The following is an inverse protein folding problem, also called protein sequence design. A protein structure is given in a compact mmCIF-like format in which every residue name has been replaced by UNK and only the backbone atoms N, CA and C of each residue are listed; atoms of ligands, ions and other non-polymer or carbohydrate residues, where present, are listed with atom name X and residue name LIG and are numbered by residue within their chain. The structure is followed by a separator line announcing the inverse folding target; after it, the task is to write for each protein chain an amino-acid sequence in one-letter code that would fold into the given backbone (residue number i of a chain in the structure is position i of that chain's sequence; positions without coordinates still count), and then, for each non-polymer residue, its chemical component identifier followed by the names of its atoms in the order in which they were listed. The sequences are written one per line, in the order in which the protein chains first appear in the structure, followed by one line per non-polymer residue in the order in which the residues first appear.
data_IF_704402453116
#
_entry.id   IF_704402453116
#
_cell.length_a   1.000
_cell.length_b   1.000
_cell.length_c   1.000
_cell.angle_alpha   90.00
_cell.angle_beta   90.00
_cell.angle_gamma   90.00
#
_symmetry.space_group_name_H-M   'P 1'
#
loop_
_entity.id
_entity.type
_entity.pdbx_description
1 polymer ?
#
# COMPACT_ATOMS: atom_id res chain seq x y z
N UNK A 1 -23.14 39.42 -48.24
CA UNK A 1 -22.00 39.48 -48.19
C UNK A 1 -21.75 39.68 -46.04
N UNK A 2 -22.84 38.27 -45.67
CA UNK A 2 -22.95 38.14 -44.00
C UNK A 2 -23.37 37.13 -43.55
N UNK A 3 -23.04 36.10 -43.77
CA UNK A 3 -23.18 34.73 -43.81
C UNK A 3 -22.46 33.91 -43.09
N UNK A 4 -21.31 34.46 -43.25
CA UNK A 4 -19.62 33.59 -42.89
C UNK A 4 -19.30 33.60 -41.57
N UNK A 5 -19.37 34.57 -40.53
CA UNK A 5 -18.68 34.98 -39.57
C UNK A 5 -19.75 34.23 -38.19
N UNK A 6 -21.46 33.54 -38.57
CA UNK A 6 -21.85 32.85 -37.61
C UNK A 6 -21.12 31.41 -37.66
N UNK A 7 -21.30 30.90 -38.62
CA UNK A 7 -20.59 29.43 -38.19
C UNK A 7 -18.95 29.17 -37.33
N UNK A 8 -18.42 30.28 -37.27
CA UNK A 8 -16.89 30.31 -36.76
C UNK A 8 -16.85 30.33 -35.29
N UNK A 9 -18.45 31.32 -35.03
CA UNK A 9 -18.23 31.63 -33.45
C UNK A 9 -19.16 29.72 -32.71
N UNK A 10 -20.20 29.20 -33.47
CA UNK A 10 -21.01 28.12 -32.87
C UNK A 10 -19.82 26.62 -33.08
N UNK A 11 -18.99 26.78 -33.77
CA UNK A 11 -17.72 25.58 -33.52
C UNK A 11 -16.69 26.02 -32.31
N UNK A 12 -16.51 27.01 -32.29
CA UNK A 12 -15.46 27.48 -31.08
C UNK A 12 -16.10 27.25 -30.19
N UNK A 13 -17.37 28.09 -29.49
CA UNK A 13 -18.52 27.28 -28.29
C UNK A 13 -18.61 25.91 -28.26
N UNK A 14 -18.78 25.08 -29.43
CA UNK A 14 -18.66 23.87 -28.84
C UNK A 14 -17.46 23.48 -28.59
N UNK A 15 -16.89 23.29 -29.02
CA UNK A 15 -15.31 23.01 -28.41
C UNK A 15 -15.18 23.82 -26.98
N UNK A 16 -15.49 24.59 -26.53
CA UNK A 16 -15.01 24.82 -25.12
C UNK A 16 -16.21 24.34 -24.27
N UNK A 17 -17.38 24.11 -24.79
CA UNK A 17 -18.24 23.26 -23.93
C UNK A 17 -18.02 21.81 -23.81
N UNK A 18 -17.09 21.30 -24.82
CA UNK A 18 -16.97 19.46 -25.12
C UNK A 18 -15.54 19.78 -24.17
N UNK A 19 -14.91 20.68 -23.99
CA UNK A 19 -13.01 20.99 -22.76
C UNK A 19 -14.03 21.23 -22.01
N UNK A 20 -14.88 21.54 -21.40
CA UNK A 20 -15.17 21.72 -20.19
C UNK A 20 -16.11 20.63 -19.38
N UNK A 21 -16.85 19.72 -19.84
CA UNK A 21 -17.39 17.80 -19.77
C UNK A 21 -16.68 17.10 -19.34
N UNK A 22 -15.51 17.33 -19.70
CA UNK A 22 -14.50 15.91 -19.39
C UNK A 22 -13.39 16.06 -18.33
N UNK A 23 -13.25 17.33 -17.40
CA UNK A 23 -13.03 17.00 -16.05
C UNK A 23 -13.71 16.12 -15.28
N UNK A 24 -14.11 14.98 -15.64
CA UNK A 24 -14.65 13.68 -15.24
C UNK A 24 -14.04 13.54 -13.61
N UNK A 25 -14.55 14.16 -12.40
CA UNK A 25 -14.32 13.93 -11.21
C UNK A 25 -13.42 12.77 -10.88
N UNK A 26 -12.18 12.82 -11.53
CA UNK A 26 -11.25 11.22 -10.67
C UNK A 26 -11.69 10.98 -9.37
N UNK A 27 -12.42 9.82 -9.15
CA UNK A 27 -12.57 9.32 -7.88
C UNK A 27 -11.43 8.89 -7.70
N UNK A 28 -11.12 9.58 -6.10
CA UNK A 28 -9.88 9.58 -5.68
C UNK A 28 -9.84 9.68 -3.47
N UNK A 29 -9.08 8.65 -2.92
CA UNK A 29 -9.69 9.30 -1.76
C UNK A 29 -8.38 8.74 -1.09
N UNK A 30 -7.52 9.57 -0.20
CA UNK A 30 -6.06 8.67 0.54
C UNK A 30 -5.93 9.94 1.75
N UNK A 31 -5.28 8.65 2.47
CA UNK A 31 -4.92 8.98 3.63
C UNK A 31 -4.13 8.51 4.75
N UNK A 32 -3.10 9.07 5.64
CA UNK A 32 -2.79 8.30 6.72
C UNK A 32 -3.84 7.69 7.93
N UNK A 33 -3.69 7.04 8.12
CA UNK A 33 -4.46 6.00 9.05
C UNK A 33 -3.93 5.30 10.20
N UNK A 34 -4.32 5.95 11.60
CA UNK A 34 -3.93 4.90 12.77
C UNK A 34 -4.68 4.20 13.09
N UNK A 35 -4.08 2.68 13.02
CA UNK A 35 -4.98 1.50 13.82
C UNK A 35 -4.23 1.18 14.87
N UNK A 36 -5.17 0.21 15.99
CA UNK A 36 -4.82 -0.06 17.15
C UNK A 36 -5.16 -1.74 17.27
N UNK A 37 -3.78 -2.42 17.45
CA UNK A 37 -3.68 -4.19 17.12
C UNK A 37 -4.85 -4.35 17.82
N UNK A 38 -4.81 -5.29 17.62
CA UNK A 38 -6.73 -6.46 18.30
C UNK A 38 -5.90 -6.75 19.48
N UNK A 39 -4.99 -7.66 19.49
CA UNK A 39 -4.65 -8.31 20.51
C UNK A 39 -2.59 -8.46 20.57
N UNK A 40 -1.99 -9.62 21.41
CA UNK A 40 -0.61 -9.77 21.62
C UNK A 40 0.07 -10.58 20.35
N UNK A 41 -1.27 -11.02 19.53
CA UNK A 41 -0.58 -11.97 18.55
C UNK A 41 -0.62 -11.18 17.29
N UNK A 42 -1.66 -10.19 17.25
CA UNK A 42 -1.44 -9.40 15.84
C UNK A 42 0.08 -8.24 16.37
N UNK A 43 -0.18 -7.87 17.53
CA UNK A 43 1.34 -7.27 17.86
C UNK A 43 2.49 -8.03 17.72
N UNK A 44 2.71 -9.21 18.02
CA UNK A 44 4.13 -9.87 17.64
C UNK A 44 4.15 -10.06 16.06
N UNK A 45 3.15 -10.34 15.45
CA UNK A 45 3.69 -10.12 13.91
C UNK A 45 3.87 -9.22 13.29
N UNK A 46 3.33 -7.46 13.83
CA UNK A 46 4.42 -6.60 13.40
C UNK A 46 5.76 -6.37 13.59
N UNK A 47 6.00 -7.28 15.19
CA UNK A 47 7.45 -6.92 14.82
C UNK A 47 8.59 -7.44 14.52
N UNK A 48 7.70 -9.20 13.73
CA UNK A 48 8.35 -9.90 13.03
C UNK A 48 8.42 -9.59 11.32
N UNK A 49 9.03 -10.17 10.45
CA UNK A 49 9.12 -10.06 8.89
C UNK A 49 8.13 -10.36 8.45
N UNK A 50 6.90 -10.95 9.24
CA UNK A 50 5.37 -11.19 8.70
C UNK A 50 4.78 -9.69 8.37
N UNK A 51 5.04 -8.81 8.75
CA UNK A 51 4.44 -7.58 8.13
C UNK A 51 5.72 -6.48 7.93
N UNK A 52 6.12 -6.22 7.07
CA UNK A 52 6.88 -5.15 7.26
C UNK A 52 6.99 -3.83 6.33
N UNK A 53 7.38 -2.93 6.86
CA UNK A 53 6.99 -1.61 6.29
C UNK A 53 6.38 -1.33 4.61
N UNK A 54 5.79 -0.77 4.27
CA UNK A 54 5.51 -1.00 2.98
C UNK A 54 4.91 -2.03 2.24
N UNK A 55 4.70 -3.16 3.49
CA UNK A 55 3.43 -4.22 2.68
C UNK A 55 2.08 -3.56 2.43
N UNK A 56 1.66 -4.15 1.87
CA UNK A 56 0.40 -3.58 1.31
C UNK A 56 -0.92 -4.82 2.22
N UNK A 57 -2.00 -4.41 2.45
CA UNK A 57 -2.78 -4.84 3.25
C UNK A 57 -4.28 -4.57 2.73
N UNK A 58 -5.02 -5.62 2.88
CA UNK A 58 -6.88 -5.40 2.52
C UNK A 58 -7.39 -4.44 3.66
N UNK A 59 -8.30 -3.77 3.29
CA UNK A 59 -9.62 -3.48 4.27
C UNK A 59 -10.82 -4.02 4.15
N UNK A 60 -11.11 -5.08 5.55
CA UNK A 60 -12.18 -6.10 4.98
C UNK A 60 -13.07 -5.34 6.18
N UNK A 61 -14.65 -5.52 6.16
CA UNK A 61 -15.29 -4.41 6.54
C UNK A 61 -16.71 -5.78 7.30
N UNK A 62 -16.68 -5.28 8.40
CA UNK A 62 -17.66 -6.59 9.43
C UNK A 62 -18.71 -5.21 9.79
N UNK A 63 -19.86 -4.95 9.66
CA UNK A 63 -21.23 -4.21 9.99
C UNK A 63 -21.95 -5.40 10.77
N UNK A 64 -22.03 -4.80 11.95
CA UNK A 64 -22.82 -5.62 12.96
C UNK A 64 -24.10 -4.91 13.30
N UNK A 65 -25.17 -4.71 13.81
CA UNK A 65 -25.77 -4.30 14.64
C UNK A 65 -25.59 -2.54 15.69
N UNK A 66 -24.43 -3.17 16.10
CA UNK A 66 -24.03 -2.51 17.03
C UNK A 66 -22.15 -1.51 17.00
N UNK A 67 -21.67 -2.48 15.73
CA UNK A 67 -20.34 -2.04 15.25
C UNK A 67 -20.21 -2.03 13.93
N UNK A 68 -19.83 -0.71 13.64
CA UNK A 68 -19.29 -1.08 12.05
C UNK A 68 -17.45 -0.97 11.80
N UNK A 69 -16.97 -1.92 11.71
CA UNK A 69 -15.33 -2.23 11.62
C UNK A 69 -14.97 -2.45 10.48
N UNK A 70 -13.73 -1.21 10.16
CA UNK A 70 -12.98 -1.88 9.08
C UNK A 70 -11.67 -2.30 9.16
N UNK A 71 -11.68 -3.77 9.28
CA UNK A 71 -10.60 -4.18 9.42
C UNK A 71 -9.48 -4.27 8.56
N UNK A 72 -7.86 -3.75 9.09
CA UNK A 72 -6.91 -4.15 8.32
C UNK A 72 -6.69 -5.58 8.21
N UNK A 73 -6.30 -6.55 7.00
CA UNK A 73 -6.31 -7.19 6.65
C UNK A 73 -4.53 -7.67 6.49
N UNK A 74 -4.06 -8.29 6.70
CA UNK A 74 -2.51 -8.64 5.97
C UNK A 74 -2.73 -9.42 4.78
N UNK A 75 -1.62 -9.64 4.42
CA UNK A 75 -1.49 -10.94 2.60
C UNK A 75 -1.92 -12.31 3.02
N UNK A 76 -1.37 -12.78 4.62
CA UNK A 76 -1.91 -13.95 5.01
C UNK A 76 -3.35 -14.23 5.26
N UNK A 77 -3.91 -13.07 5.14
CA UNK A 77 -5.46 -13.40 5.55
C UNK A 77 -5.76 -13.18 7.28
N UNK A 78 -4.95 -12.63 7.62
CA UNK A 78 -4.90 -11.88 9.43
C UNK A 78 -5.33 -10.90 9.88
N UNK A 79 -6.64 -10.63 10.62
CA UNK A 79 -7.20 -9.62 11.13
C UNK A 79 -5.80 -8.97 11.65
N UNK A 80 -4.87 -7.79 11.63
CA UNK A 80 -4.12 -6.91 12.50
C UNK A 80 -4.56 -5.91 13.41
N UNK A 81 -5.61 -5.24 12.97
CA UNK A 81 -6.02 -4.43 13.69
C UNK A 81 -7.49 -3.85 12.87
N UNK A 82 -8.10 -2.67 13.35
CA UNK A 82 -8.90 -1.89 12.90
C UNK A 82 -8.63 -0.23 12.73
N UNK A 83 -9.70 0.07 11.77
CA UNK A 83 -9.66 1.52 11.31
C UNK A 83 -10.28 2.13 12.73
N UNK A 84 -10.65 3.18 12.78
CA UNK A 84 -11.14 4.52 13.24
C UNK A 84 -12.26 4.64 13.20
N UNK A 85 -13.54 4.96 13.00
CA UNK A 85 -15.08 5.01 13.10
C UNK A 85 -15.42 6.07 11.86
N UNK A 86 -14.66 6.97 12.01
CA UNK A 86 -14.41 8.18 10.53
C UNK A 86 -13.68 7.91 9.45
N UNK A 87 -12.93 7.13 9.63
CA UNK A 87 -11.96 6.65 8.44
C UNK A 87 -12.68 5.68 7.91
N UNK A 88 -13.08 4.79 8.55
CA UNK A 88 -14.04 3.01 8.17
C UNK A 88 -15.10 3.92 7.22
N UNK A 89 -15.91 4.46 7.77
CA UNK A 89 -16.70 5.19 6.99
C UNK A 89 -16.58 6.07 5.70
N UNK A 90 -15.32 6.49 5.74
CA UNK A 90 -14.63 7.00 4.09
C UNK A 90 -14.54 5.77 3.38
N UNK A 91 -14.23 5.28 3.89
CA UNK A 91 -13.82 3.70 2.95
C UNK A 91 -14.95 3.03 2.72
N UNK A 92 -16.16 2.84 3.66
CA UNK A 92 -17.10 2.21 3.23
C UNK A 92 -18.04 3.29 2.01
N UNK A 93 -17.65 4.35 1.81
CA UNK A 93 -18.15 5.53 0.78
C UNK A 93 -17.59 5.19 -0.13
N UNK A 94 -16.37 5.14 0.02
CA UNK A 94 -15.54 4.65 -1.58
C UNK A 94 -15.90 3.00 -1.91
N UNK A 95 -15.75 1.75 -0.76
CA UNK A 95 -16.57 0.72 -1.70
C UNK A 95 -18.06 0.82 -2.27
N UNK A 96 -18.74 1.97 -1.24
CA UNK A 96 -20.09 1.93 -1.69
C UNK A 96 -19.79 2.14 -3.50
N UNK A 97 -19.28 3.23 -3.82
CA UNK A 97 -18.61 4.23 -4.96
C UNK A 97 -18.40 2.74 -6.08
N UNK A 98 -18.15 1.87 -5.84
CA UNK A 98 -16.75 0.74 -6.32
C UNK A 98 -15.79 1.06 -6.46
N UNK A 99 -15.02 1.65 -5.61
CA UNK A 99 -13.96 2.12 -5.92
C UNK A 99 -12.77 0.89 -4.76
N UNK A 100 -11.95 1.01 -5.52
CA UNK A 100 -10.72 -0.28 -5.09
C UNK A 100 -10.20 0.46 -4.15
N UNK A 101 -9.78 -0.23 -2.94
CA UNK A 101 -8.94 0.15 -2.02
C UNK A 101 -7.58 -0.39 -1.45
N UNK A 102 -6.71 -0.38 -1.61
CA UNK A 102 -5.58 -0.67 -0.94
C UNK A 102 -5.02 0.20 0.45
N UNK A 103 -4.47 -0.59 1.27
CA UNK A 103 -3.51 0.02 2.70
C UNK A 103 -2.35 -0.37 2.58
N UNK A 104 -1.42 0.32 2.96
CA UNK A 104 0.23 0.35 3.17
C UNK A 104 0.79 0.48 4.74
N UNK A 105 1.01 -0.57 5.08
CA UNK A 105 1.72 -0.27 6.13
C UNK A 105 2.91 0.70 6.20
N UNK A 106 3.20 2.01 7.13
CA UNK A 106 3.57 3.64 7.14
C UNK A 106 4.31 3.39 8.11
N UNK A 107 4.27 2.74 9.18
CA UNK A 107 4.76 2.99 10.46
C UNK A 107 3.89 1.82 12.03
N UNK A 108 4.80 1.41 12.51
CA UNK A 108 4.73 0.47 13.61
C UNK A 108 5.27 1.36 15.14
N UNK A 109 4.23 1.25 15.89
CA UNK A 109 4.64 2.02 17.30
C UNK A 109 4.32 1.37 18.84
N UNK A 110 4.98 1.57 19.63
CA UNK A 110 4.47 1.62 20.70
C UNK A 110 4.20 2.64 21.88
N UNK A 111 3.03 2.06 22.54
CA UNK A 111 2.29 3.52 23.28
C UNK A 111 2.82 2.38 24.85
N UNK A 112 3.76 2.92 26.06
CA UNK A 112 3.28 2.45 27.52
C UNK A 112 1.70 2.88 28.30
N UNK A 113 1.00 3.91 27.25
CA UNK A 113 -0.02 3.56 28.10
C UNK A 113 -1.32 3.41 26.92
N UNK A 114 -2.47 2.93 27.51
CA UNK A 114 -2.73 2.53 28.71
C UNK A 114 -1.59 1.02 28.86
N UNK A 115 -1.32 0.69 30.13
CA UNK A 115 -0.93 -0.30 30.88
C UNK A 115 -1.43 -1.30 30.52
N UNK A 116 -1.01 -3.09 30.37
CA UNK A 116 0.43 -3.01 29.80
C UNK A 116 1.20 -2.54 28.33
N UNK A 117 0.57 -1.48 28.10
CA UNK A 117 0.92 -0.88 26.81
C UNK A 117 0.37 -1.36 25.64
N UNK A 118 0.42 -0.67 24.26
CA UNK A 118 0.16 -1.55 23.51
C UNK A 118 0.55 -0.69 22.23
N UNK A 119 0.37 -2.15 21.40
CA UNK A 119 1.41 -1.37 19.62
C UNK A 119 0.22 -0.96 18.87
N UNK A 120 0.76 -0.11 18.45
CA UNK A 120 -0.50 0.37 16.76
C UNK A 120 0.29 0.77 16.33
N UNK A 121 -0.54 1.06 15.08
CA UNK A 121 0.66 1.09 13.24
C UNK A 121 -0.37 2.21 13.18
N UNK A 122 0.37 2.35 11.90
CA UNK A 122 -0.34 3.76 10.68
C UNK A 122 0.11 3.08 9.45
N UNK A 123 -1.19 3.08 8.91
CA UNK A 123 -1.59 2.83 6.98
C UNK A 123 -1.48 4.04 6.58
N UNK A 124 -0.98 3.59 5.13
CA UNK A 124 -1.75 4.62 4.25
C UNK A 124 -2.64 4.37 2.95
N UNK A 125 -3.62 4.84 3.25
CA UNK A 125 -4.96 3.92 3.04
C UNK A 125 -5.16 4.64 1.50
N UNK A 126 -5.57 4.38 0.25
CA UNK A 126 -5.51 4.88 -0.89
C UNK A 126 -6.87 4.25 -1.62
N UNK A 127 -7.91 4.91 -1.62
CA UNK A 127 -8.84 4.56 -2.88
C UNK A 127 -8.75 5.13 -3.65
N UNK A 128 -9.38 4.69 -5.36
CA UNK A 128 -9.35 4.75 -6.38
C UNK A 128 -10.39 4.20 -7.28
N UNK A 129 -10.91 4.94 -8.46
CA UNK A 129 -12.05 4.55 -9.00
C UNK A 129 -11.11 3.71 -10.58
N UNK A 130 -11.56 2.00 -10.11
CA UNK A 130 -11.19 1.22 -11.16
C UNK A 130 -11.21 1.89 -12.72
N UNK A 131 -11.96 2.14 -12.92
CA UNK A 131 -11.35 3.09 -14.37
C UNK A 131 -10.16 3.61 -14.97
N UNK A 132 -9.34 3.62 -13.52
CA UNK A 132 -7.52 4.37 -13.97
C UNK A 132 -6.89 3.35 -13.37
N UNK A 133 -7.32 1.90 -12.90
CA UNK A 133 -6.48 1.26 -12.11
C UNK A 133 -5.36 1.03 -12.96
N UNK A 134 -4.79 1.14 -14.14
CA UNK A 134 -3.31 0.62 -14.71
C UNK A 134 -2.67 2.16 -13.82
N UNK A 135 -3.36 3.42 -14.23
CA UNK A 135 -2.00 4.46 -13.74
C UNK A 135 -1.88 4.47 -12.23
N UNK A 136 -3.48 4.06 -11.43
CA UNK A 136 -3.17 3.96 -9.89
C UNK A 136 -2.33 2.75 -9.54
N UNK A 137 -2.34 1.66 -9.80
CA UNK A 137 -1.27 0.68 -9.51
C UNK A 137 -0.11 0.77 -9.42
N UNK A 138 0.22 1.69 -10.71
CA UNK A 138 1.79 1.63 -10.65
C UNK A 138 1.81 2.89 -9.76
N UNK A 139 0.94 4.21 -9.45
CA UNK A 139 1.77 4.54 -8.30
C UNK A 139 1.55 4.51 -6.86
N UNK A 140 0.20 3.21 -6.87
CA UNK A 140 0.52 2.56 -5.59
C UNK A 140 1.53 1.75 -5.24
N UNK A 141 2.46 1.30 -6.16
CA UNK A 141 3.45 0.31 -5.85
C UNK A 141 4.85 1.56 -5.62
N UNK A 142 5.02 2.60 -6.92
CA UNK A 142 5.62 4.21 -6.15
C UNK A 142 5.62 4.65 -4.43
N UNK A 143 4.71 4.73 -4.00
CA UNK A 143 4.13 5.25 -2.87
C UNK A 143 4.83 4.11 -1.93
N UNK A 144 4.45 2.89 -2.10
CA UNK A 144 4.44 1.47 -1.35
C UNK A 144 6.28 1.70 -1.22
N UNK A 145 7.02 1.80 -2.15
CA UNK A 145 8.22 1.65 -2.80
C UNK A 145 8.97 3.22 -1.47
N UNK A 146 8.32 4.70 -1.66
CA UNK A 146 8.98 5.76 -1.08
C UNK A 146 8.53 5.30 0.67
N UNK A 147 7.80 4.37 0.97
CA UNK A 147 7.15 4.01 2.42
C UNK A 147 8.45 3.28 3.14
N UNK A 148 8.56 1.96 1.94
CA UNK A 148 9.35 1.29 2.44
C UNK A 148 10.78 2.07 2.99
N UNK A 149 11.36 2.73 2.40
CA UNK A 149 12.42 3.55 2.72
C UNK A 149 12.27 4.84 3.29
N UNK A 150 11.25 4.75 4.04
CA UNK A 150 11.34 5.63 5.22
C UNK A 150 10.31 7.07 4.91
N UNK A 151 10.43 7.29 3.67
CA UNK A 151 10.10 8.16 2.62
C UNK A 151 8.11 8.26 2.99
N UNK A 152 7.39 9.57 3.81
CA UNK A 152 6.30 9.71 3.89
C UNK A 152 5.93 10.93 2.52
N UNK A 153 4.88 10.27 1.50
CA UNK A 153 4.71 11.26 0.52
C UNK A 153 3.47 11.77 1.32
N UNK A 154 3.00 13.41 0.44
CA UNK A 154 1.87 13.72 0.88
C UNK A 154 0.71 13.18 -0.19
N UNK A 155 -0.23 11.99 0.47
CA UNK A 155 -1.14 10.97 -0.38
C UNK A 155 -2.61 12.34 -0.62
N UNK A 156 -2.57 13.11 0.18
CA UNK A 156 -3.59 13.61 -0.18
C UNK A 156 -3.56 14.90 -1.31
N UNK A 157 -4.39 14.32 -2.36
CA UNK A 157 -4.12 14.92 -3.85
C UNK A 157 -5.11 15.70 -4.22
N UNK A 158 -4.89 16.66 -4.65
CA UNK A 158 -5.94 17.83 -5.97
C UNK A 158 -6.35 17.29 -6.93
N UNK A 159 -7.38 18.00 -7.72
CA UNK A 159 -7.60 17.63 -9.38
C UNK A 159 -5.90 17.36 -10.10
N UNK A 160 -5.18 18.45 -9.86
CA UNK A 160 -4.05 18.79 -11.16
C UNK A 160 -2.91 17.41 -10.75
N UNK A 161 -2.85 17.12 -9.64
CA UNK A 161 -1.85 16.13 -9.23
C UNK A 161 -2.91 14.85 -9.64
N UNK A 162 -4.09 14.35 -9.36
CA UNK A 162 -4.68 13.16 -10.02
C UNK A 162 -4.90 13.18 -11.49
N UNK A 163 -4.90 14.11 -12.46
CA UNK A 163 -4.62 14.24 -13.43
C UNK A 163 -3.49 13.91 -14.19
N UNK A 164 -1.97 14.12 -13.22
CA UNK A 164 -0.80 14.24 -13.45
C UNK A 164 -0.59 12.65 -13.52
N UNK A 165 -0.81 12.18 -12.14
CA UNK A 165 -1.16 10.20 -12.61
C UNK A 165 -1.47 9.38 -13.53
N UNK A 166 -2.64 10.17 -14.10
CA UNK A 166 -3.10 9.40 -14.77
C UNK A 166 -1.97 9.55 -16.91
N UNK A 167 -1.92 11.01 -16.78
CA UNK A 167 -1.10 11.52 -17.90
C UNK A 167 0.43 10.50 -18.03
N UNK A 168 1.04 10.35 -17.05
CA UNK A 168 2.30 9.59 -16.58
C UNK A 168 2.08 8.00 -16.35
N UNK A 169 0.89 7.71 -16.49
CA UNK A 169 0.23 6.50 -16.12
C UNK A 169 1.13 5.89 -14.72
N UNK A 170 0.91 6.58 -14.11
CA UNK A 170 1.26 6.40 -12.63
C UNK A 170 2.86 6.29 -12.32
N UNK A 171 3.94 6.82 -13.31
CA UNK A 171 4.94 7.17 -13.06
C UNK A 171 5.54 9.00 -11.82
N UNK A 172 4.47 9.34 -11.98
CA UNK A 172 3.99 10.62 -11.35
C UNK A 172 4.01 10.50 -9.55
N UNK A 173 5.15 11.19 -9.18
CA UNK A 173 4.94 10.40 -7.79
C UNK A 173 4.73 11.99 -6.73
N UNK A 174 4.28 12.46 -5.86
CA UNK A 174 3.93 14.09 -5.23
C UNK A 174 5.77 14.23 -4.36
N UNK A 175 6.56 15.25 -4.77
CA UNK A 175 7.56 15.39 -3.79
C UNK A 175 7.41 16.30 -2.33
N UNK A 176 6.07 16.55 -1.95
CA UNK A 176 5.89 17.08 -0.77
C UNK A 176 5.85 15.66 0.32
N UNK A 177 5.95 15.61 1.67
CA UNK A 177 6.35 14.96 2.45
C UNK A 177 5.40 15.14 3.64
N UNK A 178 4.87 13.81 3.94
CA UNK A 178 4.54 14.65 5.56
C UNK A 178 4.85 14.00 7.10
N UNK A 179 5.09 15.30 7.68
CA UNK A 179 6.07 14.31 9.06
C UNK A 179 5.04 12.86 9.84
N UNK A 180 6.15 12.12 10.65
CA UNK A 180 5.94 11.58 11.54
C UNK A 180 4.87 12.08 12.68
N UNK A 181 3.53 11.47 13.06
CA UNK A 181 2.95 11.37 14.05
C UNK A 181 3.58 12.14 15.24
N UNK A 182 2.65 13.46 15.72
CA UNK A 182 3.37 13.73 17.05
C UNK A 182 3.97 12.91 18.23
N UNK A 183 4.79 12.88 18.48
CA UNK A 183 5.75 11.86 19.47
C UNK A 183 5.00 12.31 21.03
N UNK A 184 4.18 10.80 21.40
CA UNK A 184 3.26 11.23 22.78
C UNK A 184 4.32 10.88 24.00
N UNK A 185 4.47 11.36 25.02
CA UNK A 185 5.15 10.92 26.31
C UNK A 185 4.99 9.34 26.41
N UNK A 186 5.69 8.54 26.56
CA UNK A 186 5.82 7.25 26.64
C UNK A 186 5.56 6.18 25.24
N UNK A 187 5.36 6.87 24.25
CA UNK A 187 5.73 6.31 22.74
C UNK A 187 6.83 5.77 21.98
N UNK A 188 7.30 5.00 21.58
CA UNK A 188 8.11 4.34 20.75
C UNK A 188 7.84 4.19 19.36
N UNK A 189 8.67 4.73 18.31
CA UNK A 189 8.85 4.21 17.12
C UNK A 189 9.33 2.79 16.61
N UNK A 190 8.57 1.64 16.10
CA UNK A 190 9.35 0.59 16.53
C UNK A 190 9.65 0.39 14.93
N UNK A 191 8.62 0.37 13.76
CA UNK A 191 9.45 0.27 12.71
C UNK A 191 8.90 1.47 11.74
N UNK A 192 10.04 2.63 10.91
CA UNK A 192 9.85 3.72 10.57
C UNK A 192 9.59 3.48 8.68
N UNK A 193 10.98 2.23 8.49
CA UNK A 193 11.29 1.97 7.28
C UNK A 193 11.67 0.27 7.41
N UNK A 194 11.79 0.22 6.88
CA UNK A 194 12.50 -1.47 6.13
C UNK A 194 13.89 -1.53 6.58
N UNK A 195 14.26 -2.79 7.32
CA UNK A 195 15.62 -2.46 7.56
C UNK A 195 16.07 -3.70 6.29
N UNK A 196 17.24 -3.51 6.57
CA UNK A 196 18.37 -4.34 5.77
C UNK A 196 17.71 -6.03 5.37
N UNK A 197 17.92 -6.73 6.52
CA UNK A 197 17.59 -7.72 6.76
C UNK A 197 15.50 -8.18 6.49
N UNK A 198 14.54 -7.27 6.58
CA UNK A 198 13.44 -6.98 5.93
C UNK A 198 13.63 -6.83 4.56
N UNK A 199 14.45 -6.51 4.14
CA UNK A 199 14.41 -6.26 2.36
C UNK A 199 15.21 -7.13 1.87
N UNK A 200 15.42 -8.11 2.29
CA UNK A 200 15.98 -10.01 2.41
C UNK A 200 14.81 -11.03 1.69
N UNK A 201 13.89 -10.29 3.13
CA UNK A 201 12.73 -10.93 3.39
C UNK A 201 11.90 -10.86 1.85
N UNK A 202 11.16 -9.77 2.11
CA UNK A 202 10.89 -9.62 0.43
C UNK A 202 11.03 -9.39 -0.56
N UNK A 203 12.56 -10.13 -0.78
CA UNK A 203 13.19 -10.34 -2.07
C UNK A 203 13.25 -11.73 -2.20
N UNK A 204 13.01 -12.42 -0.91
CA UNK A 204 12.39 -14.13 -0.81
C UNK A 204 11.25 -13.95 -1.09
N UNK A 205 9.83 -13.60 -0.31
CA UNK A 205 8.51 -13.60 -0.84
C UNK A 205 8.54 -13.23 -2.28
N UNK A 206 9.24 -12.44 -2.77
CA UNK A 206 8.81 -12.28 -4.68
C UNK A 206 8.94 -14.06 -5.40
N UNK A 207 9.69 -14.48 -4.61
CA UNK A 207 10.08 -15.69 -5.33
C UNK A 207 11.61 -15.47 -6.41
N UNK A 208 12.50 -15.07 -6.29
CA UNK A 208 14.02 -15.09 -6.82
C UNK A 208 14.12 -16.49 -7.82
N UNK A 209 14.19 -16.35 -8.60
CA UNK A 209 14.14 -17.10 -9.04
C UNK A 209 15.72 -18.18 -9.35
N UNK A 210 16.11 -17.01 -9.39
CA UNK A 210 17.80 -17.18 -9.27
C UNK A 210 18.78 -18.32 -7.92
N UNK A 211 17.62 -17.28 -6.73
CA UNK A 211 18.12 -18.58 -5.72
C UNK A 211 17.25 -19.89 -5.60
N UNK A 212 16.16 -20.13 -6.35
CA UNK A 212 15.66 -21.38 -6.43
C UNK A 212 16.28 -22.14 -7.68
N UNK A 213 17.00 -21.75 -8.44
CA UNK A 213 17.90 -22.53 -9.15
C UNK A 213 19.38 -22.52 -8.33
N UNK A 214 19.22 -21.85 -7.64
CA UNK A 214 21.18 -21.69 -7.12
C UNK A 214 20.76 -22.61 -5.81
N UNK A 215 19.40 -23.42 -5.37
CA UNK A 215 19.45 -24.08 -4.35
C UNK A 215 19.25 -25.26 -4.55
N UNK A 216 18.66 -25.48 -6.24
CA UNK A 216 18.56 -27.08 -6.83
C UNK A 216 19.91 -26.89 -7.14
N UNK A 217 21.27 -26.15 -7.97
CA UNK A 217 22.22 -26.50 -8.00
C UNK A 217 23.30 -27.02 -6.95
N UNK A 218 23.05 -26.08 -5.92
CA UNK A 218 23.73 -26.82 -4.97
C UNK A 218 23.15 -28.28 -4.44
N UNK A 219 21.91 -28.66 -4.42
CA UNK A 219 21.71 -29.80 -4.03
C UNK A 219 21.82 -31.30 -4.43
N UNK A 220 22.34 -31.06 -6.09
CA UNK A 220 22.58 -31.33 -7.06
C UNK A 220 24.06 -31.64 -6.94
N UNK A 221 24.95 -30.99 -6.75
CA UNK A 221 26.21 -30.60 -6.46
C UNK A 221 26.49 -31.55 -5.11
N UNK A 222 25.47 -31.60 -4.12
CA UNK A 222 25.77 -32.03 -2.94
C UNK A 222 25.30 -33.82 -3.09
N UNK A 223 24.48 -34.07 -3.71
CA UNK A 223 23.74 -35.85 -3.93
C UNK A 223 25.35 -35.86 -5.31
N UNK A 224 25.79 -35.35 -5.65
CA UNK A 224 27.16 -35.94 -6.61
C UNK A 224 27.75 -36.49 -5.99
N UNK A 225 28.63 -35.37 -4.84
CA UNK A 225 29.85 -35.33 -4.16
C UNK A 225 29.09 -36.65 -2.98
N UNK A 226 27.90 -36.87 -2.39
CA UNK A 226 27.71 -37.89 -1.65
C UNK A 226 27.96 -39.44 -2.78
N UNK A 227 27.18 -38.96 -4.31
CA UNK A 227 27.55 -40.70 -5.21
C UNK A 227 29.10 -40.91 -5.19
N UNK A 228 30.42 -40.13 -5.33
CA UNK A 228 31.11 -39.95 -6.02
C UNK A 228 31.82 -40.32 -4.88
N UNK A 229 31.10 -39.78 -2.96
CA UNK A 229 32.35 -40.40 -1.93
C UNK A 229 31.83 -41.51 -1.43
N UNK A 230 30.55 -42.38 -1.97
CA UNK A 230 29.85 -43.51 -2.05
C UNK A 230 31.13 -44.40 -2.62
N UNK A 231 31.00 -44.11 -4.67
CA UNK A 231 31.90 -44.61 -4.96
C UNK A 231 33.43 -45.22 -4.87
N UNK A 232 34.23 -43.79 -4.45
CA UNK A 232 35.47 -43.82 -3.83
C UNK A 232 35.57 -44.47 -2.58
N UNK A 233 34.76 -45.13 -1.78
CA UNK A 233 35.04 -45.82 -0.84
C UNK A 233 34.16 -46.95 -1.24
N UNK A 234 34.37 -47.57 -2.76
CA UNK A 234 34.05 -49.09 -2.79
C UNK A 234 32.76 -49.50 -2.49
N UNK A 235 31.81 -49.00 -1.69
CA UNK A 235 30.13 -49.18 -1.61
C UNK A 235 29.48 -49.21 -2.75
N UNK A 236 30.00 -49.27 -3.91
CA UNK A 236 29.21 -49.76 -5.30
C UNK A 236 30.30 -49.53 -6.28
#
# INVERSE_FOLDING_TARGET
MAVRLSFIKFSTILIFIFIGETMAKIGYFATYARFDTVDKEAAAAFLGADNIVGDTFTVDHEITPDSNKAWIVNPFGKKMGYLSPKVAEQVDLCKAKGWNTVAILALVAFSEQPEPGLYWGEVVIISYDPAYESAFSTFVEGIRKQISKGVRPKVKLGPDSLQKIIDTHGAWLPSDRVALPKKEKGTAWVKTERSGTEALVEQARKGNIGCTIASWIFLLALVALLVFGLHSCGLF
#
